data_IF_458959977040
#
_entry.id   IF_458959977040
#
_cell.length_a   1.000
_cell.length_b   1.000
_cell.length_c   1.000
_cell.angle_alpha   90.00
_cell.angle_beta   90.00
_cell.angle_gamma   90.00
#
_symmetry.space_group_name_H-M   'P 1'
#
loop_
_entity.id
_entity.type
_entity.pdbx_description
1 polymer ?
#
# COMPACT_ATOMS: atom_id res chain seq x y z
N UNK A 1 -0.38 -14.74 -14.42
CA UNK A 1 -0.63 -14.36 -13.41
C UNK A 1 -1.79 -14.72 -13.05
N UNK A 2 -1.88 -15.08 -10.96
CA UNK A 2 -3.46 -15.08 -10.81
C UNK A 2 -3.78 -13.86 -10.26
N UNK A 3 -5.29 -14.44 -9.74
CA UNK A 3 -6.16 -13.05 -9.38
C UNK A 3 -5.80 -12.30 -7.97
N UNK A 4 -5.23 -12.96 -7.10
CA UNK A 4 -4.67 -12.44 -6.46
C UNK A 4 -3.13 -11.57 -6.84
N UNK A 5 -2.27 -12.47 -7.58
CA UNK A 5 -1.40 -11.14 -7.38
C UNK A 5 -2.11 -10.15 -8.44
N UNK A 6 -2.94 -10.36 -9.23
CA UNK A 6 -3.66 -8.65 -10.16
C UNK A 6 -4.21 -7.97 -9.09
N UNK A 7 -4.66 -8.46 -8.00
CA UNK A 7 -5.38 -7.60 -6.71
C UNK A 7 -4.59 -6.80 -5.90
N UNK A 8 -3.20 -7.72 -5.75
CA UNK A 8 -2.27 -7.64 -4.60
C UNK A 8 -1.53 -6.62 -5.90
N UNK A 9 -1.23 -6.33 -6.46
CA UNK A 9 -0.79 -5.28 -8.32
C UNK A 9 -1.48 -4.23 -7.64
N UNK A 10 -2.62 -4.15 -7.89
CA UNK A 10 -3.58 -3.18 -8.06
C UNK A 10 -3.70 -1.88 -6.85
N UNK A 11 -3.75 -2.99 -5.18
CA UNK A 11 -3.61 -2.48 -4.66
C UNK A 11 -2.17 -1.40 -4.65
N UNK A 12 -1.31 -1.76 -4.67
CA UNK A 12 0.18 -1.66 -4.70
C UNK A 12 0.07 -0.18 -5.24
N UNK A 13 -0.63 -0.02 -6.42
CA UNK A 13 -0.39 0.95 -7.49
C UNK A 13 -1.40 2.09 -6.94
N UNK A 14 -2.54 1.65 -6.20
CA UNK A 14 -3.36 2.48 -5.87
C UNK A 14 -3.23 3.13 -5.06
N UNK A 15 -2.16 2.67 -3.86
CA UNK A 15 -1.58 2.99 -2.52
C UNK A 15 -0.82 4.15 -3.09
N UNK A 16 0.45 3.86 -3.86
CA UNK A 16 1.21 4.98 -4.72
C UNK A 16 0.27 6.42 -4.82
N UNK A 17 -0.47 5.72 -5.67
CA UNK A 17 -1.40 6.98 -6.43
C UNK A 17 -1.82 7.79 -4.99
N UNK A 18 -2.32 7.19 -3.89
CA UNK A 18 -2.63 8.11 -2.96
C UNK A 18 -1.47 8.96 -1.94
N UNK A 19 -0.70 8.42 -1.99
CA UNK A 19 0.51 8.92 -1.59
C UNK A 19 0.74 10.36 -2.01
N UNK A 20 0.74 10.15 -3.51
CA UNK A 20 1.22 11.83 -4.15
C UNK A 20 -0.19 12.42 -4.61
N UNK A 21 -1.22 11.69 -4.08
CA UNK A 21 -2.20 12.79 -3.67
C UNK A 21 -2.45 13.28 -2.70
N UNK A 22 -1.92 12.66 -1.79
CA UNK A 22 -1.62 13.73 -0.16
C UNK A 22 -0.29 14.56 0.00
N UNK A 23 0.48 14.10 -1.15
CA UNK A 23 1.40 14.50 -1.16
C UNK A 23 2.73 15.21 -2.36
N UNK A 24 2.31 16.19 -3.03
CA UNK A 24 2.42 16.55 -4.68
C UNK A 24 3.69 16.60 -4.50
N UNK A 25 4.89 16.56 -3.42
CA UNK A 25 5.82 16.32 -3.91
C UNK A 25 6.94 15.10 -4.73
N UNK A 26 6.15 14.19 -3.77
CA UNK A 26 6.64 12.85 -4.49
C UNK A 26 6.18 12.70 -5.78
N UNK A 27 7.48 11.82 -6.53
CA UNK A 27 7.13 11.19 -7.80
C UNK A 27 6.82 9.92 -7.53
N UNK A 28 5.96 9.04 -8.55
CA UNK A 28 5.60 7.58 -8.90
C UNK A 28 6.70 6.79 -8.41
N UNK A 29 8.01 6.82 -8.59
CA UNK A 29 8.95 6.32 -7.93
C UNK A 29 9.11 6.33 -6.66
N UNK A 30 9.08 7.76 -6.19
CA UNK A 30 9.36 7.76 -4.63
C UNK A 30 8.21 6.48 -3.76
N UNK A 31 6.68 7.42 -4.44
CA UNK A 31 5.40 6.79 -3.57
C UNK A 31 5.66 5.23 -4.19
N UNK A 32 6.01 4.87 -4.85
CA UNK A 32 6.46 2.78 -5.19
C UNK A 32 7.63 2.27 -3.46
N UNK A 33 8.53 3.28 -3.92
CA UNK A 33 9.57 2.83 -2.75
C UNK A 33 8.97 3.02 -1.51
N UNK A 34 8.37 4.15 -1.06
CA UNK A 34 7.24 3.67 0.80
C UNK A 34 6.63 3.27 0.29
N UNK A 35 5.56 2.50 -0.40
CA UNK A 35 5.11 1.68 -0.13
C UNK A 35 5.54 0.38 -0.47
N UNK A 36 6.87 -0.25 -0.71
CA UNK A 36 7.44 -1.69 -1.07
C UNK A 36 8.02 -1.66 0.31
N UNK A 37 8.42 -0.45 0.64
CA UNK A 37 9.89 -0.76 2.17
C UNK A 37 8.55 -0.79 3.13
N UNK A 38 7.31 -0.66 3.17
CA UNK A 38 6.52 -0.48 4.26
C UNK A 38 6.12 -1.92 5.01
N UNK A 39 5.67 -2.14 6.24
CA UNK A 39 4.94 -3.17 6.71
C UNK A 39 3.54 -3.54 6.21
N UNK A 40 2.87 -2.31 6.01
CA UNK A 40 1.57 -2.50 5.25
C UNK A 40 1.62 -3.72 3.90
N UNK A 41 2.68 -2.87 3.54
CA UNK A 41 2.85 -4.03 1.78
C UNK A 41 3.09 -5.35 2.29
N UNK A 42 4.20 -5.75 3.38
CA UNK A 42 4.33 -6.94 3.75
C UNK A 42 2.85 -7.98 3.91
N UNK A 43 2.55 -7.04 5.18
CA UNK A 43 1.05 -7.59 5.16
C UNK A 43 -0.10 -7.99 4.00
N UNK A 44 0.27 -6.89 3.57
CA UNK A 44 -0.63 -7.18 1.96
C UNK A 44 -0.91 -8.33 0.85
N UNK A 45 1.17 -8.33 1.26
CA UNK A 45 1.42 -10.18 0.31
C UNK A 45 1.24 -10.81 1.31
N UNK A 46 1.08 -10.79 2.37
CA UNK A 46 1.16 -12.23 3.08
C UNK A 46 -0.91 -12.54 3.22
N UNK A 47 -0.72 -13.80 2.55
CA UNK A 47 -2.18 -14.39 2.10
C UNK A 47 -3.59 -14.15 2.83
N UNK A 48 -2.33 -14.94 4.72
CA UNK A 48 -2.92 -14.91 5.56
C UNK A 48 -3.61 -13.79 6.11
N UNK A 49 -3.36 -12.51 6.09
CA UNK A 49 -3.49 -11.38 6.15
C UNK A 49 -4.95 -11.34 5.58
N UNK A 50 -5.00 -11.46 3.99
CA UNK A 50 -6.38 -11.64 3.18
C UNK A 50 -6.91 -9.76 3.15
N UNK A 51 -5.76 -8.67 3.38
CA UNK A 51 -5.49 -7.53 2.74
C UNK A 51 -5.90 -7.19 1.35
N UNK A 52 -5.36 -7.96 0.49
CA UNK A 52 -6.01 -7.81 -1.13
C UNK A 52 -7.18 -7.70 -1.24
N UNK A 53 -7.86 -8.44 -0.72
CA UNK A 53 -9.78 -8.41 -0.45
C UNK A 53 -10.14 -6.96 -0.32
N UNK A 54 -9.39 -6.35 0.40
CA UNK A 54 -9.87 -5.11 0.98
C UNK A 54 -9.81 -3.92 0.01
N UNK A 55 -10.83 -3.12 0.44
CA UNK A 55 -10.56 -1.12 -1.03
C UNK A 55 -9.17 -0.77 -0.75
N UNK A 56 -8.83 -0.56 -1.67
CA UNK A 56 -7.14 0.56 -1.44
C UNK A 56 -7.72 1.54 -0.66
N UNK A 57 -9.30 2.50 0.20
CA UNK A 57 -8.81 3.27 0.89
C UNK A 57 -8.50 2.61 2.25
N UNK A 58 -8.86 1.17 2.42
CA UNK A 58 -8.81 0.73 3.97
C UNK A 58 -7.59 -0.18 3.82
N UNK A 59 -6.67 -0.51 3.26
CA UNK A 59 -5.22 -0.60 3.19
C UNK A 59 -4.42 0.55 3.43
N UNK A 60 -4.92 1.62 2.26
CA UNK A 60 -4.43 2.49 2.90
C UNK A 60 -3.81 3.43 4.01
N UNK A 61 -5.10 3.28 4.84
CA UNK A 61 -5.40 3.74 6.65
C UNK A 61 -4.13 3.01 7.11
N UNK A 62 -3.89 1.63 6.41
CA UNK A 62 -2.77 1.19 7.44
C UNK A 62 -1.60 1.79 7.50
N UNK A 63 -1.35 2.05 5.91
CA UNK A 63 0.08 2.94 5.60
C UNK A 63 0.05 4.05 5.81
N UNK A 64 -0.84 5.26 5.37
CA UNK A 64 -0.99 6.18 6.55
C UNK A 64 -0.73 6.50 7.76
N UNK A 65 -1.10 5.40 8.85
CA UNK A 65 -1.11 5.57 10.29
C UNK A 65 0.51 4.66 10.01
N UNK A 66 0.71 3.79 9.50
CA UNK A 66 2.69 3.61 9.53
C UNK A 66 3.33 4.46 9.57
N UNK A 67 2.48 5.44 8.49
CA UNK A 67 4.32 6.56 8.12
C UNK A 67 3.84 7.26 8.80
N UNK A 68 3.08 7.86 9.76
CA UNK A 68 2.93 8.57 10.90
C UNK A 68 3.91 8.54 11.93
N UNK A 69 3.48 7.28 12.65
CA UNK A 69 3.72 6.56 14.14
C UNK A 69 5.04 5.76 13.99
N UNK A 70 5.62 5.27 12.74
CA UNK A 70 6.60 4.30 11.80
C UNK A 70 6.27 2.93 12.32
N UNK A 71 5.04 2.73 12.58
CA UNK A 71 4.63 0.83 12.26
C UNK A 71 3.08 0.90 12.36
N UNK A 72 2.79 -0.46 11.66
CA UNK A 72 1.34 -0.44 11.49
C UNK A 72 0.38 -0.60 12.26
N UNK A 73 -0.43 0.50 12.34
CA UNK A 73 -1.57 0.40 13.84
C UNK A 73 -1.23 0.14 15.48
#
# INVERSE_FOLDING_TARGET
MTEKEEMKGFLVKELAKQLMANDNTLSIEQALTLVLNSETYEKLMNDATKLYYQSPGYVFSFLQTELQTGKMG
#
